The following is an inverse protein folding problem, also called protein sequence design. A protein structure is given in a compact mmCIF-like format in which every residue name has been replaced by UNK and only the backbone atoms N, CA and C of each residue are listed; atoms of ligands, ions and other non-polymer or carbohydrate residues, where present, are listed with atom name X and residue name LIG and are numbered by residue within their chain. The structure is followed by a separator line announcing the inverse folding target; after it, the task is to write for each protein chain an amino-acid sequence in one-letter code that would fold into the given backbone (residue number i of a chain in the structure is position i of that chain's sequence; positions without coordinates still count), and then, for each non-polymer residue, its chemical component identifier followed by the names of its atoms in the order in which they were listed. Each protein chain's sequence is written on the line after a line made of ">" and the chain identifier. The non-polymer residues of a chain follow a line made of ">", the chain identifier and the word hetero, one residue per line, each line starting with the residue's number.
data_IF_591283773306
#
_entry.id   IF_591283773306
#
_cell.length_a   1.000
_cell.length_b   1.000
_cell.length_c   1.000
_cell.angle_alpha   90.00
_cell.angle_beta   90.00
_cell.angle_gamma   90.00
#
_symmetry.space_group_name_H-M   'P 1'
#
loop_
_entity.id
_entity.type
_entity.pdbx_description
1 polymer ?
#
# COMPACT_ATOMS: atom_id res chain seq x y z
N UNK A 1 -18.71 -6.79 -10.08
CA UNK A 1 -17.45 -6.02 -10.05
C UNK A 1 -17.28 -5.52 -8.62
N UNK A 2 -15.90 -5.03 -8.56
CA UNK A 2 -15.16 -4.94 -7.06
C UNK A 2 -13.89 -4.19 -7.32
N UNK A 3 -14.08 -3.89 -5.99
CA UNK A 3 -12.30 -2.94 -5.09
C UNK A 3 -11.85 -4.08 -4.42
N UNK A 4 -11.26 -5.11 -5.08
CA UNK A 4 -10.59 -6.26 -3.74
C UNK A 4 -8.49 -5.36 -3.86
N UNK A 5 -8.62 -4.75 -2.19
CA UNK A 5 -6.90 -5.02 -2.20
C UNK A 5 -6.49 -3.57 -2.83
N UNK A 6 -7.33 -2.56 -2.61
CA UNK A 6 -7.27 -1.36 -3.65
C UNK A 6 -7.35 -1.64 -5.38
N UNK A 7 -7.31 -2.54 -6.09
CA UNK A 7 -7.69 -2.97 -7.38
C UNK A 7 -9.16 -3.12 -7.42
N UNK A 8 -9.41 -2.69 -8.60
CA UNK A 8 -10.92 -2.84 -9.56
C UNK A 8 -10.88 -4.26 -10.52
N UNK A 9 -12.11 -4.95 -9.90
CA UNK A 9 -12.13 -6.39 -10.28
C UNK A 9 -13.34 -6.65 -10.70
N UNK A 10 -13.22 -7.31 -12.02
CA UNK A 10 -14.37 -7.68 -12.68
C UNK A 10 -15.09 -9.10 -12.98
N UNK A 11 -16.56 -9.62 -12.44
CA UNK A 11 -16.94 -11.13 -12.89
C UNK A 11 -17.73 -11.03 -13.93
N UNK A 12 -17.66 -12.03 -14.48
CA UNK A 12 -18.22 -12.58 -15.56
C UNK A 12 -19.36 -13.84 -15.34
N UNK A 13 -20.62 -13.79 -16.14
CA UNK A 13 -21.55 -15.02 -15.86
C UNK A 13 -20.78 -16.15 -16.22
N UNK A 14 -20.94 -16.86 -15.15
CA UNK A 14 -20.08 -18.30 -15.52
C UNK A 14 -19.29 -18.86 -14.28
N UNK A 15 -18.94 -17.72 -13.23
CA UNK A 15 -18.32 -18.19 -12.18
C UNK A 15 -16.96 -18.16 -11.92
N UNK A 16 -15.91 -17.54 -12.95
CA UNK A 16 -14.74 -16.69 -13.30
C UNK A 16 -14.47 -15.66 -12.33
N UNK A 17 -13.57 -15.98 -11.35
CA UNK A 17 -13.33 -15.20 -10.54
C UNK A 17 -11.62 -14.02 -11.44
N UNK A 18 -11.88 -13.06 -12.13
CA UNK A 18 -10.96 -12.39 -12.52
C UNK A 18 -10.01 -11.30 -11.67
N UNK A 19 -9.50 -11.38 -10.84
CA UNK A 19 -8.48 -10.96 -9.69
C UNK A 19 -8.10 -9.72 -10.97
N UNK A 20 -7.50 -8.90 -10.48
CA UNK A 20 -6.36 -7.97 -10.82
C UNK A 20 -6.56 -6.69 -11.91
N UNK A 21 -6.73 -5.48 -11.41
CA UNK A 21 -5.57 -4.37 -11.59
C UNK A 21 -4.73 -4.62 -10.14
N UNK A 22 -3.51 -3.52 -10.63
CA UNK A 22 -2.48 -3.69 -9.68
C UNK A 22 -2.43 -2.50 -8.86
N UNK A 23 -2.45 -3.11 -7.72
CA UNK A 23 -2.12 -2.26 -6.52
C UNK A 23 -0.89 -2.58 -5.70
N UNK A 24 0.05 -1.51 -4.98
CA UNK A 24 1.25 -1.80 -4.55
C UNK A 24 0.92 -2.72 -2.98
N UNK A 25 1.86 -3.66 -2.83
CA UNK A 25 1.54 -4.57 -1.90
C UNK A 25 2.06 -6.05 -2.26
N UNK A 26 3.42 -5.64 -2.23
CA UNK A 26 4.26 -7.29 -1.49
C UNK A 26 5.66 -6.65 -2.21
N UNK A 27 6.05 -6.16 -2.26
CA UNK A 27 7.62 -4.87 -2.84
C UNK A 27 7.34 -3.96 -2.13
N UNK A 28 8.12 -3.62 -0.74
CA UNK A 28 8.85 -1.99 -0.27
C UNK A 28 7.86 -1.30 -1.21
N UNK A 29 6.85 -0.81 -0.89
CA UNK A 29 6.67 1.11 -1.37
C UNK A 29 5.76 1.63 -0.03
N UNK A 30 7.56 2.35 0.05
CA UNK A 30 6.79 3.51 1.27
C UNK A 30 6.28 4.66 0.67
N UNK A 31 4.93 4.60 0.91
CA UNK A 31 4.32 6.20 0.73
C UNK A 31 4.20 6.79 1.84
N UNK A 32 4.66 8.09 2.04
CA UNK A 32 4.27 9.03 3.31
C UNK A 32 3.11 8.22 4.43
N UNK A 33 3.55 8.50 5.79
CA UNK A 33 2.28 8.14 6.39
C UNK A 33 1.12 7.53 6.21
N UNK A 34 0.97 6.06 5.76
CA UNK A 34 0.10 5.70 4.86
C UNK A 34 -0.93 6.32 4.83
N UNK A 35 -1.02 6.61 3.66
CA UNK A 35 -2.89 7.05 2.98
C UNK A 35 -3.83 5.94 3.21
N UNK A 36 -3.10 4.75 3.14
CA UNK A 36 -3.72 4.21 2.54
C UNK A 36 -3.81 2.81 3.76
N UNK A 37 -5.08 2.71 4.43
CA UNK A 37 -4.58 1.01 5.37
C UNK A 37 -3.76 -0.06 4.83
N UNK A 38 -3.26 -0.91 5.17
CA UNK A 38 -2.79 -2.08 4.82
C UNK A 38 -3.00 -3.12 4.31
N UNK A 39 -2.81 -3.71 3.20
CA UNK A 39 -3.64 -4.85 2.73
C UNK A 39 -4.11 -6.02 3.85
N UNK A 40 -4.99 -6.49 3.77
CA UNK A 40 -5.07 -7.30 4.61
C UNK A 40 -4.23 -9.18 4.29
N UNK A 41 -3.62 -9.47 4.83
CA UNK A 41 -3.13 -10.95 4.65
C UNK A 41 -3.49 -12.29 4.51
N UNK A 42 -4.80 -11.80 5.61
CA UNK A 42 -6.13 -12.90 5.63
C UNK A 42 -7.27 -11.84 4.96
N UNK A 43 -7.85 -12.29 4.76
CA UNK A 43 -9.51 -11.82 3.89
C UNK A 43 -10.30 -12.46 3.64
N UNK A 44 -11.54 -11.75 3.75
CA UNK A 44 -12.92 -12.62 3.86
C UNK A 44 -13.81 -11.73 2.81
N UNK A 45 -14.07 -11.72 1.69
CA UNK A 45 -14.84 -11.47 0.69
C UNK A 45 -16.32 -12.30 0.60
N UNK A 46 -17.17 -11.00 0.52
CA UNK A 46 -18.86 -11.46 0.63
C UNK A 46 -19.49 -10.51 -0.30
N UNK A 47 -20.23 -10.95 -1.70
CA UNK A 47 -20.84 -10.59 -2.61
C UNK A 47 -22.04 -10.42 -2.84
N UNK A 48 -22.86 -9.82 -2.51
CA UNK A 48 -24.63 -9.97 -2.33
C UNK A 48 -25.33 -9.18 -3.81
N UNK A 49 -25.52 -9.42 -5.04
CA UNK A 49 -25.77 -8.64 -6.40
C UNK A 49 -24.49 -7.91 -6.47
N UNK A 50 -25.03 -6.80 -6.71
CA UNK A 50 -24.08 -5.33 -6.99
C UNK A 50 -23.05 -5.07 -5.72
N UNK A 51 -23.33 -5.37 -4.43
CA UNK A 51 -22.85 -5.22 -3.81
C UNK A 51 -21.96 -5.86 -2.94
N UNK A 52 -20.90 -5.44 -2.19
CA UNK A 52 -19.77 -6.57 -1.92
C UNK A 52 -19.21 -5.59 -0.47
N UNK A 53 -18.93 -6.59 0.56
CA UNK A 53 -18.43 -6.34 1.77
C UNK A 53 -17.08 -7.30 1.75
N UNK A 54 -16.06 -6.44 1.88
CA UNK A 54 -14.58 -6.91 2.40
C UNK A 54 -14.50 -7.09 4.06
N UNK A 55 -13.74 -7.74 4.90
CA UNK A 55 -13.61 -8.41 6.03
C UNK A 55 -11.79 -8.80 5.85
N UNK A 56 -10.92 -8.18 6.89
CA UNK A 56 -9.86 -8.96 6.71
C UNK A 56 -8.68 -8.50 7.71
N UNK A 57 -7.75 -9.34 8.13
CA UNK A 57 -7.13 -8.72 9.10
C UNK A 57 -5.15 -8.42 8.67
N UNK A 58 -4.73 -7.56 8.77
CA UNK A 58 -3.71 -7.01 8.40
C UNK A 58 -2.85 -6.44 9.38
N UNK A 59 -1.72 -6.54 8.57
CA UNK A 59 -0.37 -6.45 9.64
C UNK A 59 0.89 -6.04 8.55
N UNK A 60 1.48 -4.60 8.68
CA UNK A 60 2.34 -4.33 7.95
C UNK A 60 3.31 -3.63 8.41
N UNK A 61 4.45 -3.53 8.16
CA UNK A 61 5.57 -1.83 8.57
C UNK A 61 5.49 -1.46 7.18
N UNK A 62 4.95 -0.33 7.68
CA UNK A 62 4.64 0.83 6.32
C UNK A 62 5.61 2.05 6.51
N UNK A 63 6.28 2.63 5.53
CA UNK A 63 6.98 4.12 5.92
C UNK A 63 8.25 4.10 7.08
N UNK A 64 9.39 3.32 6.08
CA UNK A 64 10.77 3.65 6.50
C UNK A 64 11.07 5.03 5.33
N UNK A 65 10.79 6.16 6.05
CA UNK A 65 11.18 6.66 5.17
C UNK A 65 12.32 7.64 5.64
N UNK A 66 13.83 7.97 4.75
CA UNK A 66 14.84 8.52 5.41
C UNK A 66 14.47 10.38 4.39
N UNK A 67 15.04 11.41 4.80
CA UNK A 67 14.69 12.80 3.84
C UNK A 67 15.94 12.88 4.50
N UNK A 68 17.28 13.15 4.01
CA UNK A 68 18.22 14.00 4.18
C UNK A 68 18.04 15.13 3.38
N UNK A 69 18.16 16.31 4.13
CA UNK A 69 18.23 17.27 3.43
C UNK A 69 18.84 17.57 2.38
N UNK A 70 19.21 19.17 1.82
CA UNK A 70 19.83 19.68 0.91
C UNK A 70 21.26 19.20 0.92
N UNK A 71 21.91 19.70 1.85
CA UNK A 71 23.48 19.97 2.35
C UNK A 71 23.52 18.23 2.14
N UNK A 72 22.83 17.19 3.07
CA UNK A 72 23.02 15.64 3.17
C UNK A 72 23.02 15.15 2.20
N UNK A 73 22.05 15.17 1.23
CA UNK A 73 21.88 15.05 0.13
C UNK A 73 23.03 15.09 -1.19
N UNK A 74 23.59 16.31 -0.43
CA UNK A 74 24.66 17.13 -1.83
C UNK A 74 25.79 15.75 -1.15
N UNK A 75 26.08 15.84 0.08
CA UNK A 75 27.21 15.02 0.46
C UNK A 75 26.88 13.51 0.17
N UNK A 76 26.07 12.88 0.48
CA UNK A 76 25.72 11.55 -0.14
C UNK A 76 25.99 11.26 -2.20
N UNK A 77 25.85 12.44 -2.47
CA UNK A 77 25.69 12.28 -4.21
C UNK A 77 27.28 12.84 -4.26
N UNK A 78 28.40 12.69 -3.77
CA UNK A 78 29.66 12.67 -3.60
C UNK A 78 30.28 14.22 -3.42
N UNK A 79 29.62 15.22 -2.53
CA UNK A 79 30.12 16.49 -2.33
C UNK A 79 31.31 16.36 -1.16
N UNK A 80 31.96 17.39 -1.25
CA UNK A 80 33.14 17.62 0.01
C UNK A 80 32.13 17.91 1.12
N UNK A 81 32.19 17.75 2.26
CA UNK A 81 31.64 18.24 3.84
C UNK A 81 32.13 20.08 3.33
N UNK A 82 31.34 20.39 3.52
CA UNK A 82 31.28 21.93 3.85
C UNK A 82 31.47 22.47 5.10
N UNK A 83 32.10 23.51 5.33
CA UNK A 83 32.06 24.54 6.40
C UNK A 83 30.92 25.46 6.86
N UNK A 84 30.56 25.29 8.11
CA UNK A 84 30.05 26.54 8.70
C UNK A 84 28.47 25.79 8.33
N UNK A 85 28.12 24.55 7.81
CA UNK A 85 27.05 24.10 6.89
C UNK A 85 26.07 22.90 8.13
N UNK A 86 24.86 23.14 8.43
CA UNK A 86 23.90 22.06 8.80
C UNK A 86 23.38 21.36 8.43
N UNK A 87 23.89 19.60 8.25
CA UNK A 87 23.28 18.57 7.66
C UNK A 87 22.33 17.81 8.49
N UNK A 88 20.92 17.80 7.78
CA UNK A 88 20.06 16.44 8.84
C UNK A 88 19.28 15.59 8.11
N UNK A 89 19.50 14.26 9.06
CA UNK A 89 18.33 13.43 8.38
C UNK A 89 17.16 13.18 9.16
N UNK A 90 15.92 13.52 8.51
CA UNK A 90 14.28 13.02 8.83
C UNK A 90 14.48 11.29 8.94
N UNK A 91 14.10 10.66 10.03
CA UNK A 91 13.47 9.59 9.60
C UNK A 91 12.27 8.68 9.81
N UNK A 92 11.41 7.96 9.71
CA UNK A 92 10.09 7.64 10.26
C UNK A 92 9.96 5.78 9.81
N UNK A 93 9.63 5.65 10.84
CA UNK A 93 8.86 4.24 10.96
C UNK A 93 7.18 4.01 11.45
N UNK A 94 6.50 3.36 10.69
CA UNK A 94 4.98 2.80 11.37
C UNK A 94 5.33 0.97 11.20
N UNK A 95 4.58 0.78 12.09
CA UNK A 95 4.24 -0.57 11.91
C UNK A 95 2.67 -0.74 12.66
N UNK A 96 1.98 -1.36 11.57
CA UNK A 96 -0.11 -0.78 11.70
C UNK A 96 -0.11 -2.47 11.76
N UNK A 97 -1.01 -3.33 12.65
CA UNK A 97 -1.66 -4.28 12.67
C UNK A 97 -3.11 -4.23 12.98
N UNK A 98 -4.04 -4.64 12.35
CA UNK A 98 -5.36 -4.64 12.61
C UNK A 98 -6.13 -5.16 12.21
N UNK A 99 -7.61 -5.09 11.70
CA UNK A 99 -8.72 -5.29 11.15
C UNK A 99 -9.29 -4.22 10.01
N UNK A 100 -9.78 -4.44 8.99
CA UNK A 100 -10.37 -3.98 8.07
C UNK A 100 -11.75 -4.11 7.42
N UNK A 101 -12.60 -3.63 7.13
CA UNK A 101 -13.71 -3.95 6.81
C UNK A 101 -13.99 -2.76 5.55
N UNK A 102 -14.26 -3.34 4.23
CA UNK A 102 -14.85 -2.19 3.68
C UNK A 102 -16.14 -3.00 2.71
N UNK A 103 -17.26 -1.68 2.47
CA UNK A 103 -18.27 -1.91 1.48
C UNK A 103 -17.95 -1.25 0.24
N UNK A 104 -18.61 -1.86 -0.80
CA UNK A 104 -18.52 -1.08 -2.37
C UNK A 104 -19.85 -1.26 -2.71
N UNK A 105 -20.25 -0.68 -3.70
CA UNK A 105 -21.47 -0.88 -4.42
C UNK A 105 -20.94 -0.70 -6.35
N UNK A 106 -21.39 -1.39 -7.16
CA UNK A 106 -21.30 -1.31 -9.10
C UNK A 106 -22.66 -0.80 -9.36
N UNK A 107 -22.40 0.67 -9.81
CA UNK A 107 -23.45 1.74 -10.62
C UNK A 107 -22.68 1.19 -12.17
N UNK A 108 -24.17 0.64 -13.10
CA UNK A 108 -23.37 0.57 -14.37
C UNK A 108 -24.13 1.77 -15.52
N UNK A 109 -23.24 2.72 -15.75
CA UNK A 109 -23.68 3.55 -16.41
C UNK A 109 -24.46 3.01 -17.98
N UNK A 110 -25.57 4.05 -18.53
CA UNK A 110 -26.30 3.41 -19.31
C UNK A 110 -25.40 4.25 -20.43
N UNK A 111 -24.67 3.28 -21.55
CA UNK A 111 -23.87 3.87 -22.19
C UNK A 111 -24.63 3.97 -23.86
N UNK A 112 -25.43 3.70 -24.26
CA UNK A 112 -26.52 3.24 -25.10
C UNK A 112 -25.52 2.29 -26.11
N UNK A 113 -24.13 1.80 -25.98
CA UNK A 113 -23.38 0.71 -27.22
C UNK A 113 -23.06 -0.30 -26.54
N UNK A 114 -24.36 -1.31 -26.42
CA UNK A 114 -24.21 -2.47 -25.83
C UNK A 114 -22.65 -3.16 -26.10
N UNK A 115 -21.77 -3.02 -26.77
CA UNK A 115 -20.32 -3.52 -26.77
C UNK A 115 -19.89 -3.03 -25.32
N UNK A 116 -19.83 -2.09 -24.83
CA UNK A 116 -19.20 -1.28 -23.54
C UNK A 116 -19.93 -1.02 -22.58
N UNK A 117 -18.97 -1.54 -21.69
CA UNK A 117 -19.83 -1.54 -20.09
C UNK A 117 -19.43 -1.29 -19.37
N UNK A 118 -19.69 0.38 -19.04
CA UNK A 118 -18.85 1.66 -18.08
C UNK A 118 -19.31 1.42 -16.22
N UNK A 119 -18.88 1.52 -15.72
CA UNK A 119 -19.23 1.07 -14.28
C UNK A 119 -18.42 2.08 -13.45
N UNK A 120 -19.05 2.88 -12.10
CA UNK A 120 -18.89 3.38 -10.94
C UNK A 120 -18.87 2.70 -9.91
N UNK A 121 -17.88 3.08 -9.08
CA UNK A 121 -17.19 1.90 -7.43
C UNK A 121 -17.32 2.74 -6.99
N UNK A 122 -17.70 3.56 -6.19
CA UNK A 122 -17.81 3.59 -4.61
C UNK A 122 -17.46 2.79 -3.27
N UNK A 123 -16.18 2.81 -2.71
CA UNK A 123 -16.05 2.08 -1.67
C UNK A 123 -15.80 3.38 -0.54
N UNK A 124 -16.46 2.61 0.64
CA UNK A 124 -15.82 2.80 1.75
C UNK A 124 -15.33 1.59 2.53
N UNK A 125 -13.83 2.24 3.07
CA UNK A 125 -12.96 1.14 4.14
C UNK A 125 -12.79 1.71 5.17
N UNK A 126 -13.32 1.06 6.35
CA UNK A 126 -13.01 1.69 8.24
C UNK A 126 -11.84 0.46 8.49
N UNK A 127 -11.17 0.67 9.37
CA UNK A 127 -10.12 -0.13 9.44
C UNK A 127 -9.83 0.21 11.54
N UNK A 128 -9.47 -0.76 12.19
CA UNK A 128 -9.07 -0.86 13.66
C UNK A 128 -8.42 -1.23 13.76
N UNK A 129 -7.24 -0.65 14.58
CA UNK A 129 -5.41 -1.06 14.76
C UNK A 129 -5.85 -1.63 16.02
N UNK A 130 -4.97 -2.65 15.99
CA UNK A 130 -4.66 -3.58 17.39
C UNK A 130 -3.72 -3.19 17.83
N UNK A 131 -2.37 -2.89 16.81
CA UNK A 131 -0.81 -2.70 17.48
C UNK A 131 -0.63 -1.41 16.36
N UNK A 132 -0.07 -0.46 16.77
CA UNK A 132 0.25 0.68 16.09
C UNK A 132 1.32 1.22 16.99
N UNK A 133 2.42 1.18 16.11
CA UNK A 133 3.97 2.20 16.88
C UNK A 133 4.36 2.62 15.62
N UNK A 134 4.49 3.85 15.69
CA UNK A 134 5.28 4.76 15.09
C UNK A 134 6.60 5.83 15.69
N UNK A 135 7.57 5.95 15.29
CA UNK A 135 8.93 6.21 15.76
C UNK A 135 9.29 7.38 14.55
N UNK A 136 9.25 8.72 14.78
CA UNK A 136 9.50 9.61 14.23
C UNK A 136 11.38 10.50 15.03
N UNK A 137 12.48 10.17 13.88
CA UNK A 137 13.79 11.05 14.29
C UNK A 137 14.58 11.64 13.74
N UNK A 138 14.40 13.02 13.90
CA UNK A 138 15.50 13.45 13.39
C UNK A 138 17.10 13.75 14.35
N UNK A 139 18.11 13.74 12.89
CA UNK A 139 19.49 13.91 13.54
C UNK A 139 19.49 15.04 12.98
N UNK A 140 20.42 15.94 13.76
CA UNK A 140 21.24 17.20 13.15
C UNK A 140 22.76 17.15 13.03
N UNK A 141 23.43 17.60 12.38
CA UNK A 141 24.85 17.95 13.13
C UNK A 141 25.33 19.08 11.95
N UNK A 142 26.05 19.99 12.48
CA UNK A 142 26.54 21.10 12.28
C UNK A 142 28.35 21.16 12.31
N UNK A 143 28.56 21.50 11.05
CA UNK A 143 30.36 21.56 11.18
C UNK A 143 31.10 23.12 11.53
N UNK A 144 32.41 23.41 12.04
CA UNK A 144 32.94 24.60 12.01
C UNK A 144 33.17 25.06 10.96
N UNK A 145 34.43 25.89 10.76
CA UNK A 145 34.84 26.72 10.10
C UNK A 145 36.12 25.77 8.99
N UNK A 146 36.33 24.74 10.28
CA UNK A 146 37.79 23.63 9.32
C UNK A 146 36.73 22.46 8.99
N UNK A 147 35.46 22.58 8.74
CA UNK A 147 34.62 21.10 8.33
C UNK A 147 34.55 20.26 9.25
N UNK A 148 35.04 20.47 10.69
CA UNK A 148 34.69 19.44 11.16
C UNK A 148 33.63 19.32 12.26
N UNK A 149 32.71 18.39 12.92
CA UNK A 149 31.89 18.40 13.41
C UNK A 149 31.65 19.38 14.98
N UNK A 150 31.13 20.06 15.00
CA UNK A 150 30.79 20.81 15.82
C UNK A 150 29.78 20.92 17.06
N UNK A 151 28.66 20.46 16.28
CA UNK A 151 27.34 20.19 17.47
C UNK A 151 26.51 18.89 16.21
N UNK A 152 25.64 18.14 17.53
CA UNK A 152 24.46 17.42 17.25
C UNK A 152 23.70 17.89 18.01
N UNK A 153 22.92 17.59 17.50
CA UNK A 153 21.07 17.22 18.05
C UNK A 153 20.33 16.69 17.76
N UNK A 154 19.72 15.25 18.40
CA UNK A 154 18.51 14.51 18.29
C UNK A 154 17.47 14.54 19.27
N UNK A 155 16.13 14.48 18.13
CA UNK A 155 14.73 14.62 18.59
C UNK A 155 14.18 13.20 17.60
N UNK A 156 13.83 12.51 19.17
CA UNK A 156 12.87 11.21 18.81
C UNK A 156 11.29 11.56 19.19
N UNK A 157 11.00 11.01 18.33
CA UNK A 157 9.00 11.12 19.29
C UNK A 157 8.98 9.44 18.58
N UNK A 158 8.41 9.16 19.69
CA UNK A 158 7.70 7.46 19.79
C UNK A 158 6.01 7.84 19.85
N UNK A 159 5.60 6.84 19.18
CA UNK A 159 3.39 6.78 19.66
C UNK A 159 3.34 5.47 19.41
N UNK A 160 2.82 4.78 20.49
CA UNK A 160 2.19 3.43 20.59
C UNK A 160 0.70 3.75 21.05
N UNK A 161 0.00 2.06 20.37
CA UNK A 161 -1.46 1.59 21.13
C UNK A 161 -1.52 0.22 20.71
N UNK A 162 -2.41 -0.01 21.72
CA UNK A 162 -2.45 -1.89 21.93
C UNK A 162 -4.10 -1.61 22.76
N UNK A 163 -4.79 -2.16 22.52
CA UNK A 163 -6.19 -2.36 23.42
C UNK A 163 -6.15 -1.99 24.66
N UNK A 164 -5.29 -2.48 25.29
CA UNK A 164 -5.24 -1.59 27.17
C UNK A 164 -4.29 -0.37 27.30
N UNK A 165 -3.71 -0.04 26.25
CA UNK A 165 -3.26 1.60 26.21
C UNK A 165 -3.52 2.46 25.24
N UNK A 166 -4.28 2.35 24.66
CA UNK A 166 -5.26 3.30 23.85
C UNK A 166 -5.60 2.63 22.42
N UNK A 167 -6.60 3.08 21.56
CA UNK A 167 -7.46 2.83 20.63
C UNK A 167 -7.03 3.26 19.50
N UNK A 168 -6.95 2.76 18.24
CA UNK A 168 -6.87 3.29 16.80
C UNK A 168 -7.85 2.74 15.80
N UNK A 169 -8.17 3.77 15.01
CA UNK A 169 -9.22 3.89 13.52
C UNK A 169 -9.82 4.75 12.75
N UNK A 170 -10.72 4.37 11.56
CA UNK A 170 -10.73 5.19 10.79
C UNK A 170 -11.80 4.42 9.90
N UNK A 171 -12.14 5.49 8.54
CA UNK A 171 -12.76 5.32 7.20
C UNK A 171 -12.33 6.54 6.15
N UNK A 172 -12.04 5.47 5.29
CA UNK A 172 -11.50 6.30 3.88
C UNK A 172 -13.01 6.16 2.79
N UNK A 173 -13.17 7.08 2.27
CA UNK A 173 -14.20 6.98 1.04
C UNK A 173 -12.90 6.88 -0.39
N UNK A 174 -13.31 5.58 -1.04
CA UNK A 174 -12.60 5.66 -2.33
C UNK A 174 -13.56 5.50 -3.23
N UNK A 175 -13.39 5.85 -5.01
CA UNK A 175 -13.84 5.61 -6.06
C UNK A 175 -13.27 5.11 -7.22
N UNK A 176 -13.95 4.23 -7.62
CA UNK A 176 -13.22 3.77 -8.69
C UNK A 176 -13.93 3.76 -10.35
N UNK A 177 -13.89 4.35 -11.47
CA UNK A 177 -14.39 3.70 -12.55
C UNK A 177 -13.92 2.55 -13.69
N UNK A 178 -14.51 2.04 -14.30
CA UNK A 178 -14.07 0.93 -15.30
C UNK A 178 -14.95 1.35 -16.73
N UNK A 179 -14.12 0.89 -17.60
CA UNK A 179 -14.55 0.99 -18.75
C UNK A 179 -14.00 -1.14 -19.08
N UNK A 180 -15.10 -1.83 -19.92
CA UNK A 180 -15.36 -2.66 -20.40
C UNK A 180 -15.58 -3.07 -22.12
N UNK A 181 -13.95 -3.06 -22.69
CA UNK A 181 -14.31 -3.02 -24.42
C UNK A 181 -13.54 -4.25 -24.44
N UNK A 182 -14.01 -5.60 -24.80
CA UNK A 182 -13.05 -6.41 -25.13
C UNK A 182 -12.11 -6.41 -26.59
N UNK A 183 -11.07 -6.34 -26.29
CA UNK A 183 -10.20 -7.35 -25.52
C UNK A 183 -9.71 -6.95 -24.25
N UNK A 184 -9.96 -5.13 -24.03
CA UNK A 184 -9.65 -4.39 -23.04
C UNK A 184 -10.09 -4.16 -22.15
N UNK A 185 -9.63 -4.12 -21.17
CA UNK A 185 -10.13 -3.29 -19.67
C UNK A 185 -8.92 -2.49 -19.16
N UNK A 186 -10.08 -1.24 -18.85
CA UNK A 186 -8.91 -0.10 -18.42
C UNK A 186 -9.80 0.17 -16.86
N UNK A 187 -9.27 0.73 -16.14
CA UNK A 187 -9.78 1.18 -14.86
C UNK A 187 -8.93 2.60 -14.50
N UNK A 188 -9.63 3.26 -13.59
CA UNK A 188 -9.30 4.33 -13.08
C UNK A 188 -9.79 3.91 -11.36
N UNK A 189 -8.94 4.51 -10.55
CA UNK A 189 -8.68 4.74 -9.56
C UNK A 189 -8.62 5.96 -9.03
N UNK A 190 -9.03 6.31 -7.74
CA UNK A 190 -9.49 7.44 -6.78
C UNK A 190 -9.14 7.09 -5.75
N UNK A 191 -8.33 6.78 -4.51
CA UNK A 191 -8.37 6.11 -3.11
C UNK A 191 -8.03 7.33 -2.77
N UNK A 192 -8.78 7.02 -1.49
CA UNK A 192 -8.05 7.90 0.38
C UNK A 192 -8.71 9.62 -0.81
N UNK A 193 -10.13 9.52 -1.15
CA UNK A 193 -10.90 11.22 -1.51
C UNK A 193 -10.50 11.57 -0.22
N UNK A 194 -11.59 11.02 0.70
CA UNK A 194 -11.41 11.54 2.22
C UNK A 194 -11.06 10.18 3.13
N UNK A 195 -10.53 10.69 4.08
CA UNK A 195 -10.09 9.85 5.35
C UNK A 195 -10.17 10.71 6.28
N UNK A 196 -10.72 10.43 7.52
CA UNK A 196 -11.09 10.27 8.87
C UNK A 196 -10.17 9.03 9.90
N UNK A 197 -9.04 9.74 10.70
CA UNK A 197 -8.30 8.87 11.06
C UNK A 197 -8.01 9.02 12.83
N UNK A 198 -8.01 8.34 13.56
CA UNK A 198 -8.63 8.61 14.79
C UNK A 198 -7.37 7.83 15.53
N UNK A 199 -6.32 8.50 16.42
CA UNK A 199 -5.58 7.28 17.47
C UNK A 199 -5.53 8.31 18.87
N UNK A 200 -5.68 7.44 19.36
CA UNK A 200 -5.38 7.45 21.32
C UNK A 200 -4.15 6.67 21.49
N UNK A 201 -3.02 6.80 21.77
CA UNK A 201 -2.12 6.30 22.27
C UNK A 201 -1.33 6.62 23.32
N UNK A 202 0.07 5.97 23.76
CA UNK A 202 0.77 6.78 24.90
C UNK A 202 2.13 7.44 24.13
N UNK A 203 2.88 8.14 24.17
CA UNK A 203 3.86 9.20 23.34
C UNK A 203 4.95 9.21 24.59
N UNK A 204 5.83 9.43 23.45
CA UNK A 204 7.47 9.65 24.10
C UNK A 204 7.89 10.31 23.44
N UNK A 205 8.87 11.94 23.65
CA UNK A 205 9.59 12.64 23.25
C UNK A 205 10.83 12.54 24.11
N UNK A 206 12.17 12.24 23.50
CA UNK A 206 13.24 12.43 23.86
C UNK A 206 13.94 13.75 23.01
N UNK A 207 15.26 14.34 23.66
CA UNK A 207 15.48 15.44 23.05
C UNK A 207 17.08 15.17 23.47
N UNK A 208 17.94 15.38 22.91
CA UNK A 208 19.04 15.39 23.70
C UNK A 208 19.90 14.00 24.19
N UNK A 209 19.34 12.93 24.24
CA UNK A 209 19.44 11.48 24.23
C UNK A 209 18.96 11.74 26.42
N UNK A 210 18.16 12.78 26.54
CA UNK A 210 17.24 13.24 27.95
C UNK A 210 15.69 12.70 27.34
N UNK A 211 15.17 11.33 28.27
CA UNK A 211 14.01 10.66 28.21
C UNK A 211 13.51 11.98 28.65
N UNK A 212 12.39 12.30 28.73
CA UNK A 212 11.37 12.55 29.69
C UNK A 212 10.49 11.71 29.58
N UNK A 213 9.47 11.64 30.90
CA UNK A 213 8.75 10.41 31.06
C UNK A 213 7.56 10.06 30.32
N UNK A 214 7.24 9.03 30.06
CA UNK A 214 5.99 8.95 28.89
C UNK A 214 5.03 10.17 29.10
N UNK A 215 4.67 10.95 28.41
CA UNK A 215 3.18 12.17 28.45
C UNK A 215 2.28 11.38 28.01
N UNK A 216 1.34 11.54 29.31
CA UNK A 216 -0.02 10.88 29.24
C UNK A 216 -0.73 10.27 28.28
N UNK A 217 -2.20 9.99 27.75
CA UNK A 217 -2.96 9.38 26.61
C UNK A 217 -3.04 10.39 25.36
N UNK A 218 -2.16 10.75 24.68
CA UNK A 218 -1.88 11.37 23.44
C UNK A 218 -3.17 11.14 22.67
N UNK A 219 -4.01 12.20 22.16
CA UNK A 219 -5.10 11.38 21.04
C UNK A 219 -4.48 12.90 19.55
N UNK A 220 -5.14 12.27 18.83
CA UNK A 220 -4.70 12.63 17.25
C UNK A 220 -6.26 12.34 16.54
N UNK A 221 -6.61 13.34 16.12
CA UNK A 221 -7.79 13.34 15.15
C UNK A 221 -7.08 13.69 13.34
N UNK A 222 -6.84 12.77 12.66
CA UNK A 222 -6.34 13.21 11.34
C UNK A 222 -7.19 13.06 10.04
N UNK A 223 -7.97 14.15 9.75
CA UNK A 223 -9.02 14.38 8.68
C UNK A 223 -8.34 15.12 7.10
N UNK A 224 -9.04 14.66 6.24
CA UNK A 224 -8.54 15.37 4.93
C UNK A 224 -8.78 14.48 3.40
N UNK A 225 -7.99 14.98 3.03
CA UNK A 225 -8.35 14.54 1.36
C UNK A 225 -6.50 14.46 1.22
N UNK A 226 -5.87 13.05 0.66
CA UNK A 226 -5.03 12.90 0.49
C UNK A 226 -5.04 12.04 -0.94
N UNK A 227 -5.59 11.88 -1.70
CA UNK A 227 -5.89 10.90 -3.27
C UNK A 227 -4.80 9.98 -3.87
N UNK A 228 -5.12 9.16 -3.72
CA UNK A 228 -4.04 8.52 -4.92
C UNK A 228 -4.89 8.15 -5.49
N UNK A 229 -4.12 8.42 -7.45
CA UNK A 229 -5.31 8.59 -8.84
C UNK A 229 -4.19 7.10 -8.77
N UNK A 230 -4.92 6.39 -9.60
CA UNK A 230 -4.34 4.99 -10.99
C UNK A 230 -5.03 5.24 -11.79
N UNK A 231 -4.22 4.75 -12.89
CA UNK A 231 -4.96 4.68 -14.24
C UNK A 231 -4.12 2.96 -14.71
N UNK A 232 -5.10 1.29 -14.58
CA UNK A 232 -4.81 0.16 -15.19
C UNK A 232 -5.65 0.24 -16.16
N UNK A 233 -4.33 -0.33 -17.34
CA UNK A 233 -5.03 -1.23 -18.45
C UNK A 233 -4.94 -2.91 -18.31
N UNK A 234 -5.42 -3.83 -18.77
CA UNK A 234 -5.60 -5.30 -18.65
C UNK A 234 -5.91 -5.71 -20.50
N UNK A 235 -5.10 -6.67 -20.77
CA UNK A 235 -5.71 -7.72 -21.94
C UNK A 235 -5.29 -9.30 -21.43
N UNK A 236 -6.76 -9.45 -21.80
CA UNK A 236 -6.45 -11.30 -21.27
C UNK A 236 -7.02 -11.94 -22.83
N UNK A 237 -6.00 -12.79 -22.91
CA UNK A 237 -5.98 -14.09 -24.00
C UNK A 237 -6.12 -15.07 -23.25
N UNK A 238 -6.89 -16.29 -24.09
CA UNK A 238 -6.58 -17.54 -24.20
C UNK A 238 -6.01 -18.20 -24.86
N UNK A 239 -5.02 -19.10 -24.97
CA UNK A 239 -4.01 -19.69 -25.56
C UNK A 239 -4.53 -21.53 -25.10
N UNK A 240 -4.96 -22.51 -25.73
CA UNK A 240 -5.36 -23.61 -25.24
C UNK A 240 -6.29 -23.64 -23.56
N UNK A 241 -5.55 -24.24 -22.86
CA UNK A 241 -5.89 -24.32 -21.59
C UNK A 241 -5.30 -23.29 -20.96
N UNK A 242 -4.67 -22.66 -21.15
CA UNK A 242 -4.04 -20.90 -20.30
C UNK A 242 -4.75 -19.81 -20.55
N UNK A 243 -4.57 -18.99 -19.46
CA UNK A 243 -5.15 -17.83 -19.87
C UNK A 243 -3.82 -17.25 -19.08
N UNK A 244 -3.66 -15.93 -20.13
CA UNK A 244 -2.76 -15.25 -20.28
C UNK A 244 -3.12 -14.22 -19.87
N UNK A 245 -2.61 -13.15 -18.53
CA UNK A 245 -3.47 -11.62 -18.29
C UNK A 245 -2.00 -10.83 -18.92
N UNK A 246 -2.02 -9.85 -19.00
CA UNK A 246 -0.87 -8.91 -19.54
C UNK A 246 -1.68 -7.45 -18.63
N UNK A 247 -1.08 -6.95 -17.66
CA UNK A 247 -1.59 -5.94 -17.34
C UNK A 247 -0.65 -4.52 -16.95
N UNK A 248 -1.00 -3.73 -17.02
CA UNK A 248 0.08 -2.18 -16.85
C UNK A 248 -0.74 -1.26 -15.79
N UNK A 249 -0.64 -1.17 -14.87
CA UNK A 249 -0.79 0.46 -13.93
C UNK A 249 0.36 1.30 -13.57
N UNK A 250 0.19 2.42 -14.29
CA UNK A 250 0.54 4.18 -13.48
C UNK A 250 -0.39 4.44 -12.31
N UNK A 251 0.28 5.06 -11.52
CA UNK A 251 0.15 5.96 -10.29
C UNK A 251 0.73 7.00 -9.65
N UNK A 252 -0.67 8.16 -9.20
CA UNK A 252 0.28 9.41 -8.53
C UNK A 252 -0.20 9.85 -7.22
N UNK A 253 0.60 10.51 -6.81
CA UNK A 253 0.73 10.85 -5.46
C UNK A 253 1.42 12.01 -4.72
N UNK A 254 1.19 13.00 -4.64
CA UNK A 254 1.95 14.23 -4.79
C UNK A 254 2.87 13.94 -5.99
N UNK A 255 4.40 14.03 -5.47
CA UNK A 255 5.43 13.96 -6.17
C UNK A 255 5.58 12.81 -6.59
N UNK A 256 5.19 11.43 -6.24
CA UNK A 256 5.21 9.86 -6.11
C UNK A 256 4.78 9.90 -7.31
N UNK A 257 5.59 9.25 -8.42
CA UNK A 257 4.93 8.17 -9.57
C UNK A 257 5.12 6.82 -9.24
N UNK A 258 4.32 6.45 -9.55
CA UNK A 258 4.02 4.80 -9.49
C UNK A 258 3.80 3.99 -10.76
N UNK A 259 4.75 3.05 -10.96
CA UNK A 259 4.61 2.24 -12.19
C UNK A 259 4.26 0.56 -11.24
N UNK A 260 3.26 -0.20 -12.60
CA UNK A 260 4.01 -1.51 -12.35
C UNK A 260 2.99 -2.45 -13.36
N UNK A 261 3.73 -3.44 -13.75
CA UNK A 261 3.87 -4.26 -14.72
C UNK A 261 2.63 -5.84 -14.00
N UNK A 262 2.29 -6.20 -14.96
CA UNK A 262 1.54 -7.87 -14.74
C UNK A 262 1.81 -8.62 -15.69
N UNK A 263 2.16 -9.55 -15.59
CA UNK A 263 2.02 -10.84 -16.09
C UNK A 263 1.89 -12.46 -15.15
N UNK A 264 0.43 -12.79 -15.54
CA UNK A 264 -0.22 -13.98 -15.11
C UNK A 264 -0.67 -14.85 -16.23
N UNK A 265 -0.19 -15.96 -15.76
CA UNK A 265 -0.66 -17.44 -16.39
C UNK A 265 -1.44 -18.22 -15.64
N UNK A 266 -2.30 -18.90 -16.21
CA UNK A 266 -3.51 -19.44 -15.21
C UNK A 266 -3.81 -20.72 -15.94
N UNK A 267 -3.68 -21.70 -15.28
CA UNK A 267 -4.04 -23.25 -16.00
C UNK A 267 -4.29 -24.28 -15.08
N UNK A 268 -5.88 -24.22 -14.98
CA UNK A 268 -6.33 -25.18 -14.14
C UNK A 268 -6.88 -24.40 -12.73
N UNK A 269 -5.72 -25.29 -11.95
CA UNK A 269 -5.60 -24.51 -10.63
C UNK A 269 -4.65 -24.27 -10.42
N UNK A 270 -3.84 -23.63 -11.41
CA UNK A 270 -2.77 -23.23 -11.34
C UNK A 270 -2.45 -21.90 -11.35
N UNK A 271 -1.95 -20.92 -11.14
CA UNK A 271 -1.77 -19.43 -11.37
C UNK A 271 0.32 -19.25 -10.93
N UNK A 272 0.52 -18.71 -12.12
CA UNK A 272 1.86 -18.36 -11.80
C UNK A 272 1.35 -16.93 -12.25
N UNK A 273 2.67 -16.04 -11.47
CA UNK A 273 2.46 -14.44 -11.76
C UNK A 273 4.11 -13.81 -11.49
N UNK A 274 4.32 -13.05 -12.33
CA UNK A 274 5.23 -12.13 -12.49
C UNK A 274 5.07 -10.75 -12.16
N UNK A 275 5.11 -10.25 -11.44
CA UNK A 275 5.01 -8.23 -11.54
C UNK A 275 6.52 -7.84 -11.09
N UNK A 276 6.21 -6.62 -11.84
CA UNK A 276 7.51 -5.62 -11.49
C UNK A 276 7.14 -4.11 -11.23
N UNK A 277 7.12 -3.18 -10.05
CA UNK A 277 6.79 -2.09 -10.09
C UNK A 277 7.77 -1.27 -9.39
N UNK A 278 7.62 -0.22 -9.48
CA UNK A 278 8.71 1.08 -9.82
C UNK A 278 7.94 2.23 -9.33
N UNK A 279 8.59 2.18 -7.81
CA UNK A 279 8.69 3.78 -6.94
C UNK A 279 9.85 4.41 -6.30
N UNK A 280 10.74 4.87 -7.20
CA UNK A 280 12.06 5.20 -6.98
C UNK A 280 13.00 4.43 -7.36
N UNK A 281 12.72 3.06 -6.70
CA UNK A 281 13.21 1.97 -7.01
C UNK A 281 11.83 0.69 -7.21
N UNK A 282 13.24 0.15 -8.25
CA UNK A 282 12.90 -1.26 -8.67
C UNK A 282 12.27 -2.84 -7.81
N UNK A 283 11.08 -2.97 -7.97
CA UNK A 283 10.56 -4.10 -7.28
C UNK A 283 10.06 -5.10 -8.10
N UNK A 284 10.45 -6.50 -7.52
CA UNK A 284 10.15 -7.78 -8.53
C UNK A 284 9.17 -8.98 -7.89
N UNK A 285 8.12 -9.02 -8.06
CA UNK A 285 7.44 -10.35 -7.32
C UNK A 285 7.16 -11.27 -8.07
N UNK A 286 7.45 -12.30 -7.78
CA UNK A 286 7.19 -13.84 -9.00
C UNK A 286 6.25 -14.49 -7.62
N UNK A 287 5.28 -15.34 -8.33
CA UNK A 287 4.27 -16.02 -7.13
C UNK A 287 3.56 -17.00 -8.14
N UNK A 288 3.83 -17.85 -7.27
CA UNK A 288 3.43 -19.01 -7.52
C UNK A 288 1.70 -19.72 -6.37
N UNK A 289 0.31 -19.88 -7.04
CA UNK A 289 -0.08 -20.30 -6.12
C UNK A 289 -1.56 -21.42 -6.69
N UNK A 290 -1.40 -22.30 -5.86
CA UNK A 290 -2.69 -22.93 -6.28
C UNK A 290 -4.19 -22.74 -5.64
N UNK A 291 -5.51 -22.83 -6.44
CA UNK A 291 -6.64 -23.10 -6.08
C UNK A 291 -6.66 -24.46 -5.43
N UNK A 292 -7.52 -24.70 -4.18
CA UNK A 292 -7.79 -25.52 -3.12
C UNK A 292 -9.21 -25.54 -2.51
N UNK A 293 -9.91 -26.56 -2.47
CA UNK A 293 -11.32 -26.81 -2.11
C UNK A 293 -11.71 -25.60 -0.93
N UNK A 294 -10.53 -25.08 -0.10
CA UNK A 294 -10.98 -24.26 1.26
C UNK A 294 -10.28 -22.94 0.67
N UNK A 295 -10.05 -22.96 -0.62
CA UNK A 295 -9.28 -21.79 -1.14
C UNK A 295 -8.11 -21.61 -2.13
N UNK A 296 -7.05 -20.38 -2.17
CA UNK A 296 -6.09 -20.12 -2.59
C UNK A 296 -4.93 -19.84 -1.98
N UNK A 297 -4.28 -20.68 -1.95
CA UNK A 297 -2.76 -20.64 -1.34
C UNK A 297 -1.51 -20.13 -2.28
N UNK A 298 -0.83 -19.36 -2.01
CA UNK A 298 0.20 -18.87 -2.59
C UNK A 298 1.67 -18.75 -2.10
N UNK A 299 2.83 -18.62 -2.87
CA UNK A 299 3.93 -18.41 -2.15
C UNK A 299 4.56 -17.53 -3.13
N UNK A 300 4.83 -16.38 -2.62
CA UNK A 300 5.78 -15.31 -3.56
C UNK A 300 7.18 -15.35 -3.39
N UNK A 301 7.91 -15.12 -4.05
CA UNK A 301 9.52 -14.23 -3.96
C UNK A 301 9.33 -12.57 -4.47
N UNK A 302 9.44 -11.92 -3.30
CA UNK A 302 9.72 -10.47 -3.42
C UNK A 302 11.20 -10.11 -3.39
N UNK A 303 12.02 -9.35 -4.75
CA UNK A 303 12.89 -9.05 -4.86
C UNK A 303 13.02 -7.22 -5.33
N UNK A 304 13.64 -6.28 -4.42
CA UNK A 304 13.97 -5.03 -4.18
C UNK A 304 14.89 -4.89 -4.04
N UNK A 305 15.65 -3.59 -4.09
CA UNK A 305 16.86 -2.97 -3.80
C UNK A 305 16.86 -2.39 -2.47
N UNK A 306 17.52 -2.27 -1.84
CA UNK A 306 17.13 -1.63 -0.08
C UNK A 306 17.89 -0.69 -0.49
N UNK A 307 16.31 0.77 0.25
CA UNK A 307 16.62 2.19 0.00
C UNK A 307 17.93 2.32 0.95
N UNK A 308 18.43 1.63 1.94
CA UNK A 308 19.03 1.94 2.44
C UNK A 308 20.58 1.14 2.02
N UNK A 309 20.81 0.83 1.22
CA UNK A 309 22.33 -0.14 0.75
C UNK A 309 22.51 -0.54 -0.68
N UNK A 310 21.33 -0.12 -1.39
CA UNK A 310 21.19 -0.15 -2.66
C UNK A 310 21.54 -1.71 -3.04
N UNK A 311 21.66 -2.57 -2.08
CA UNK A 311 21.87 -4.07 -2.06
C UNK A 311 20.61 -4.86 -2.34
N UNK A 312 20.53 -6.02 -3.40
CA UNK A 312 18.98 -6.65 -3.84
C UNK A 312 18.65 -7.19 -1.91
N UNK A 313 17.80 -6.75 -2.30
CA UNK A 313 17.06 -7.19 -0.75
C UNK A 313 15.85 -8.96 -1.48
N UNK A 314 15.57 -9.53 -0.70
CA UNK A 314 15.03 -11.01 -1.10
C UNK A 314 13.60 -10.89 0.50
N UNK A 315 12.65 -11.22 -0.46
CA UNK A 315 11.77 -11.67 0.95
C UNK A 315 10.82 -12.83 0.34
N UNK A 316 10.43 -13.78 1.24
CA UNK A 316 9.65 -14.75 0.82
C UNK A 316 8.15 -14.80 1.69
N UNK A 317 7.11 -14.18 0.87
CA UNK A 317 5.56 -14.46 1.67
C UNK A 317 4.94 -15.48 1.03
N UNK A 318 4.08 -15.98 2.18
CA UNK A 318 2.95 -17.00 1.98
C UNK A 318 1.43 -15.88 2.16
N UNK A 319 0.73 -16.42 1.12
CA UNK A 319 -0.88 -15.73 0.87
C UNK A 319 -1.60 -16.93 1.12
N UNK A 320 -2.86 -16.74 1.96
CA UNK A 320 -4.42 -17.48 2.16
C UNK A 320 -5.29 -16.94 1.60
N UNK A 321 -6.25 -17.25 0.65
CA UNK A 321 -7.54 -16.71 0.52
C UNK A 321 -8.54 -17.72 0.64
N UNK A 322 -9.61 -17.28 1.40
CA UNK A 322 -10.97 -18.42 1.29
C UNK A 322 -11.40 -18.43 0.25
N UNK A 323 -12.27 -19.83 0.59
CA UNK A 323 -13.18 -20.34 -0.61
C UNK A 323 -14.60 -19.53 -0.39
N UNK A 324 -14.59 -18.81 -1.83
CA UNK A 324 -16.10 -18.44 -1.51
C UNK A 324 -17.15 -19.57 -1.97
N UNK A 325 -18.55 -18.87 -0.34
CA UNK A 325 -19.50 -20.15 -1.22
C UNK A 325 -20.07 -19.44 -1.24
N UNK A 326 -20.37 -19.60 -2.73
CA UNK A 326 -21.83 -19.40 -3.75
C UNK A 326 -22.60 -19.96 -3.55
N UNK A 327 -23.75 -19.14 -2.54
CA UNK A 327 -25.17 -19.59 -2.55
C UNK A 327 -25.72 -18.37 -2.75
#
# INVERSE_FOLDING_TARGET
>A
MIIEKERIRLETDGGRLLARSAVPGSGGISLPRSSLVPLPFISYPVAFGKWRVDTGAYAASTGYRFVPDENLQGLLDGDTLNPETQYSLESQLAIDAGVSASISHEFELLTGRPAQGIFIVPRVKTYYRIAYVELDYLFVSETNRDGLPQYYDSKASLFWLYPSRGWGGGARFDLGAVLLSFPWRVGLSLLNLYRIDYLAGSSQRVEAFSSAPAEGLTRSLNYGSDPLFFVSTAIEQRIGRTMLVLGINGGFHGEYRLFGLLLRARRGDWIAEVKTAWQSQWSFTTTIAKKLWLGKVGVSCNLHNSPLSDRVSWGVGVSFQSRRRDR
#
